data_IF_476613194861
#
_entry.id   IF_476613194861
#
_cell.length_a   1.000
_cell.length_b   1.000
_cell.length_c   1.000
_cell.angle_alpha   90.00
_cell.angle_beta   90.00
_cell.angle_gamma   90.00
#
_symmetry.space_group_name_H-M   'P 1'
#
loop_
_entity.id
_entity.type
_entity.pdbx_description
1 polymer ?
#
# COMPACT_ATOMS: atom_id res chain seq x y z
N UNK A 1 5.32 -12.95 14.74
CA UNK A 1 5.38 -14.38 15.06
C UNK A 1 6.10 -14.95 13.96
N UNK A 2 5.75 -14.92 12.67
CA UNK A 2 6.11 -15.66 11.47
C UNK A 2 7.59 -14.78 11.23
N UNK A 3 7.64 -13.64 11.34
CA UNK A 3 8.86 -12.93 10.52
C UNK A 3 10.39 -13.67 11.65
N UNK A 4 9.87 -13.20 12.79
CA UNK A 4 10.77 -13.64 14.22
C UNK A 4 11.05 -15.46 13.79
N UNK A 5 10.42 -16.15 13.50
CA UNK A 5 10.20 -17.82 13.25
C UNK A 5 10.79 -18.13 12.50
N UNK A 6 10.75 -17.20 10.70
CA UNK A 6 11.60 -16.72 10.04
C UNK A 6 12.80 -16.77 10.02
N UNK A 7 13.54 -15.64 10.71
CA UNK A 7 14.63 -15.33 10.94
C UNK A 7 15.47 -16.29 12.01
N UNK A 8 14.37 -17.03 12.73
CA UNK A 8 15.47 -17.89 13.18
C UNK A 8 15.51 -19.53 12.78
N UNK A 9 14.66 -19.61 11.78
CA UNK A 9 15.08 -20.56 10.55
C UNK A 9 15.92 -20.47 10.12
N UNK A 10 15.75 -19.40 8.81
CA UNK A 10 17.18 -18.34 7.92
C UNK A 10 18.31 -18.93 9.16
N UNK A 11 18.29 -18.01 10.27
CA UNK A 11 19.89 -17.86 10.65
C UNK A 11 20.31 -20.02 11.06
N UNK A 12 19.06 -20.70 11.58
CA UNK A 12 19.93 -21.98 12.12
C UNK A 12 20.19 -23.14 10.66
N UNK A 13 19.57 -22.39 10.00
CA UNK A 13 20.07 -23.13 8.48
C UNK A 13 21.14 -23.06 7.66
N UNK A 14 21.38 -21.47 7.73
CA UNK A 14 22.41 -20.71 7.10
C UNK A 14 23.87 -20.86 7.53
N UNK A 15 23.89 -21.11 9.35
CA UNK A 15 24.91 -22.17 9.78
C UNK A 15 25.21 -23.25 9.17
N UNK A 16 24.51 -23.85 8.76
CA UNK A 16 24.69 -25.30 7.40
C UNK A 16 24.94 -25.06 6.09
N UNK A 17 25.41 -23.67 5.51
CA UNK A 17 24.99 -23.46 4.29
C UNK A 17 26.65 -23.41 3.91
N UNK A 18 27.04 -23.41 2.61
CA UNK A 18 28.40 -23.39 1.89
C UNK A 18 28.87 -21.80 2.30
N UNK A 19 30.37 -21.95 2.69
CA UNK A 19 30.95 -20.81 2.94
C UNK A 19 30.56 -19.46 2.27
N UNK A 20 30.19 -19.52 0.65
CA UNK A 20 29.91 -18.80 -0.10
C UNK A 20 28.64 -17.73 0.07
N UNK A 21 27.27 -18.99 1.06
CA UNK A 21 26.14 -18.09 1.04
C UNK A 21 26.55 -17.53 2.60
N UNK A 22 27.74 -18.08 3.39
CA UNK A 22 27.55 -17.46 4.94
C UNK A 22 28.31 -15.74 4.68
N UNK A 23 28.72 -15.84 3.56
CA UNK A 23 29.62 -14.24 3.30
C UNK A 23 28.35 -13.19 2.77
N UNK A 24 27.28 -13.51 2.31
CA UNK A 24 26.05 -12.52 1.93
C UNK A 24 25.36 -12.17 2.52
N UNK A 25 25.71 -12.98 4.26
CA UNK A 25 24.67 -12.50 5.10
C UNK A 25 26.11 -12.05 6.38
N UNK A 26 26.79 -12.14 6.19
CA UNK A 26 28.51 -11.75 6.95
C UNK A 26 28.85 -10.43 6.37
N UNK A 27 27.82 -9.69 6.20
CA UNK A 27 28.07 -7.67 5.70
C UNK A 27 29.17 -7.43 7.02
N UNK A 28 28.83 -8.13 8.82
CA UNK A 28 29.35 -7.37 9.30
C UNK A 28 30.53 -8.26 10.04
N UNK A 29 30.99 -9.50 9.80
CA UNK A 29 31.77 -10.10 10.92
C UNK A 29 32.51 -11.11 9.68
N UNK A 30 33.55 -11.16 9.34
CA UNK A 30 34.82 -11.88 9.00
C UNK A 30 35.41 -12.43 10.57
N UNK A 31 34.71 -13.64 10.77
CA UNK A 31 35.30 -14.25 12.03
C UNK A 31 35.92 -15.65 12.02
N UNK A 32 36.81 -15.72 11.58
CA UNK A 32 37.68 -16.96 11.77
C UNK A 32 37.19 -17.61 12.81
N UNK A 33 36.71 -17.60 13.77
CA UNK A 33 36.19 -18.68 15.05
C UNK A 33 34.91 -18.96 15.11
N UNK A 34 34.62 -20.32 14.90
CA UNK A 34 33.16 -20.94 15.46
C UNK A 34 32.77 -20.73 16.77
N UNK A 35 33.27 -19.59 17.65
CA UNK A 35 32.64 -19.50 18.75
C UNK A 35 31.43 -19.24 18.86
N UNK A 36 30.52 -19.78 20.31
CA UNK A 36 29.46 -19.64 20.70
C UNK A 36 28.84 -18.14 20.32
N UNK A 37 29.38 -17.12 20.75
CA UNK A 37 29.61 -15.80 20.70
C UNK A 37 29.27 -15.26 19.64
N UNK A 38 30.04 -15.56 18.57
CA UNK A 38 29.94 -15.47 16.58
C UNK A 38 28.67 -15.68 16.51
N UNK A 39 28.17 -16.76 16.84
CA UNK A 39 26.93 -17.67 16.12
C UNK A 39 25.78 -16.99 16.76
N UNK A 40 25.66 -16.59 17.91
CA UNK A 40 24.83 -15.41 19.30
C UNK A 40 24.57 -14.36 18.22
N UNK A 41 25.74 -13.20 18.02
CA UNK A 41 25.49 -12.34 17.58
C UNK A 41 25.08 -12.22 16.10
N UNK A 42 25.29 -13.14 15.23
CA UNK A 42 24.69 -13.46 14.01
C UNK A 42 23.26 -13.80 13.84
N UNK A 43 22.68 -14.68 14.92
CA UNK A 43 21.06 -14.59 14.77
C UNK A 43 21.15 -13.46 15.21
N UNK A 44 20.94 -12.15 16.11
CA UNK A 44 20.47 -11.36 16.73
C UNK A 44 20.62 -10.64 15.11
N UNK A 45 21.68 -10.21 14.88
CA UNK A 45 21.86 -8.94 13.20
C UNK A 45 21.06 -9.45 12.26
N UNK A 46 20.39 -11.07 12.39
CA UNK A 46 19.78 -11.29 11.15
C UNK A 46 18.72 -10.77 11.68
N UNK A 47 17.76 -11.48 13.17
CA UNK A 47 16.84 -10.80 13.52
C UNK A 47 16.50 -9.66 13.62
N UNK A 48 17.33 -8.39 13.81
CA UNK A 48 17.21 -7.56 13.41
C UNK A 48 16.91 -6.88 11.91
N UNK A 49 17.99 -7.40 11.30
CA UNK A 49 17.88 -6.75 9.44
C UNK A 49 15.99 -7.28 9.21
N UNK A 50 15.85 -8.97 9.68
CA UNK A 50 14.50 -9.11 9.40
C UNK A 50 14.00 -8.01 9.44
N UNK A 51 13.63 -7.81 11.48
CA UNK A 51 12.12 -6.73 11.70
C UNK A 51 12.05 -5.44 10.82
N UNK A 52 13.59 -4.79 10.88
CA UNK A 52 13.50 -3.50 9.93
C UNK A 52 13.41 -3.67 8.53
N UNK A 53 12.98 -4.97 7.75
CA UNK A 53 13.52 -4.64 6.63
C UNK A 53 11.94 -5.51 6.34
N UNK A 54 11.81 -6.61 6.61
CA UNK A 54 10.23 -6.87 6.86
C UNK A 54 9.11 -6.61 7.45
N UNK A 55 9.25 -7.03 8.41
CA UNK A 55 8.27 -6.83 9.62
C UNK A 55 7.76 -5.55 9.97
N UNK A 56 8.81 -4.66 10.24
CA UNK A 56 8.39 -3.00 10.30
C UNK A 56 7.71 -2.57 9.15
N UNK A 57 8.16 -2.44 8.43
CA UNK A 57 7.58 -2.11 6.75
C UNK A 57 6.03 -2.41 6.58
N UNK A 58 6.18 -3.93 6.72
CA UNK A 58 4.39 -4.22 6.93
C UNK A 58 3.78 -4.07 8.10
N UNK A 59 4.18 -3.90 9.18
CA UNK A 59 2.98 -2.92 10.25
C UNK A 59 2.83 -1.53 9.71
N UNK A 60 3.45 -0.86 9.58
CA UNK A 60 3.20 0.44 9.23
C UNK A 60 2.20 0.11 7.95
N UNK A 61 2.27 -0.37 7.14
CA UNK A 61 1.52 -0.70 6.03
C UNK A 61 0.01 -1.01 6.47
N UNK A 62 0.36 -2.08 7.67
CA UNK A 62 -1.53 -2.38 8.14
C UNK A 62 -1.86 -1.21 8.81
N UNK A 63 -1.14 -0.52 9.55
CA UNK A 63 -1.71 1.18 10.07
C UNK A 63 -1.91 1.84 8.67
N UNK A 64 -1.45 2.02 7.76
CA UNK A 64 -1.98 3.10 6.73
C UNK A 64 -3.49 2.21 6.24
N UNK A 65 -2.73 1.30 6.06
CA UNK A 65 -3.98 0.52 5.13
C UNK A 65 -5.58 0.57 6.51
N UNK A 66 -5.34 0.40 7.63
CA UNK A 66 -6.78 0.38 8.64
C UNK A 66 -7.20 2.46 8.35
N UNK A 67 -5.87 3.37 8.48
CA UNK A 67 -6.15 4.38 8.25
C UNK A 67 -7.00 4.75 7.29
N UNK A 68 -6.72 4.23 5.78
CA UNK A 68 -7.16 4.46 4.55
C UNK A 68 -8.48 3.92 4.63
N UNK A 69 -8.64 2.74 5.27
CA UNK A 69 -9.74 1.84 5.35
C UNK A 69 -10.90 2.50 6.18
N UNK A 70 -10.63 3.15 7.18
CA UNK A 70 -11.24 4.01 8.43
C UNK A 70 -12.04 5.40 7.76
N UNK A 71 -10.95 5.77 6.95
CA UNK A 71 -11.50 7.02 6.22
C UNK A 71 -12.25 6.34 4.79
N UNK A 72 -12.13 5.87 4.15
CA UNK A 72 -12.63 4.88 3.01
C UNK A 72 -14.67 4.54 3.90
N UNK A 73 -14.68 4.09 4.95
CA UNK A 73 -15.60 3.99 5.76
C UNK A 73 -16.84 5.37 5.61
N UNK A 74 -16.14 6.35 6.16
CA UNK A 74 -16.35 7.79 6.03
C UNK A 74 -16.64 8.10 4.45
N UNK A 75 -16.56 7.87 3.74
CA UNK A 75 -17.06 8.72 2.44
C UNK A 75 -18.12 7.79 2.40
N UNK A 76 -18.00 6.48 2.28
CA UNK A 76 -19.09 5.33 1.59
C UNK A 76 -20.38 5.62 2.78
N UNK A 77 -20.08 5.85 3.93
CA UNK A 77 -21.53 6.61 4.64
C UNK A 77 -21.95 8.11 4.25
N UNK A 78 -20.99 8.66 3.39
CA UNK A 78 -21.67 9.95 2.88
C UNK A 78 -22.57 9.81 1.65
N UNK A 79 -21.79 8.58 0.80
CA UNK A 79 -22.65 8.54 -0.79
C UNK A 79 -23.29 7.71 -0.40
N UNK A 80 -23.86 6.42 0.42
CA UNK A 80 -25.42 6.09 1.03
C UNK A 80 -25.97 7.33 1.12
N UNK A 81 -26.04 8.07 2.01
CA UNK A 81 -26.42 9.03 2.49
C UNK A 81 -26.92 10.15 1.52
N UNK A 82 -26.24 10.51 0.01
CA UNK A 82 -26.42 11.24 -0.76
C UNK A 82 -27.09 10.02 -1.51
N UNK A 83 -26.92 8.92 -2.34
CA UNK A 83 -28.09 7.78 -2.56
C UNK A 83 -29.38 7.62 -2.34
N UNK A 84 -29.79 7.67 -1.29
CA UNK A 84 -30.98 7.70 -0.39
C UNK A 84 -32.12 8.59 -0.52
N UNK A 85 -31.29 9.77 -1.05
CA UNK A 85 -31.99 10.97 -0.99
C UNK A 85 -32.82 11.27 -2.47
N UNK A 86 -32.59 10.34 -3.63
CA UNK A 86 -32.88 10.13 -5.23
C UNK A 86 -34.43 10.29 -4.47
N UNK A 87 -35.01 9.98 -3.49
CA UNK A 87 -36.24 9.34 -3.00
C UNK A 87 -37.03 10.35 -1.96
N UNK A 88 -36.51 11.05 -1.79
CA UNK A 88 -37.07 12.10 -0.81
C UNK A 88 -37.25 13.87 -1.15
N UNK A 89 -37.68 14.31 -0.48
CA UNK A 89 -38.31 16.03 -0.41
C UNK A 89 -37.13 16.85 0.11
N UNK A 90 -36.76 17.70 -0.80
CA UNK A 90 -35.53 18.76 -0.74
C UNK A 90 -35.51 19.29 0.32
N UNK A 91 -35.17 19.56 1.55
CA UNK A 91 -35.15 20.29 2.67
C UNK A 91 -33.73 21.34 2.65
N UNK A 92 -33.94 22.42 2.82
CA UNK A 92 -32.57 23.76 3.09
C UNK A 92 -31.83 23.11 3.99
N UNK A 93 -32.54 22.64 5.28
CA UNK A 93 -32.01 22.51 6.55
C UNK A 93 -30.93 20.93 6.00
N UNK A 94 -31.59 20.12 4.90
CA UNK A 94 -30.92 18.87 4.79
C UNK A 94 -29.21 18.71 4.09
N UNK A 95 -29.69 20.28 3.08
CA UNK A 95 -28.61 20.41 2.37
C UNK A 95 -27.83 21.18 2.73
N UNK A 96 -28.00 21.83 3.90
CA UNK A 96 -26.93 22.58 4.64
C UNK A 96 -25.92 21.47 5.54
N UNK A 97 -26.41 20.47 5.76
CA UNK A 97 -25.87 19.72 6.63
C UNK A 97 -25.38 18.64 5.30
N UNK A 98 -26.01 18.56 4.26
CA UNK A 98 -24.79 17.92 3.70
C UNK A 98 -23.58 18.37 3.08
N UNK A 99 -23.74 19.81 2.51
CA UNK A 99 -22.78 20.69 2.60
C UNK A 99 -21.34 20.55 3.53
N UNK A 100 -21.96 20.97 4.70
CA UNK A 100 -21.22 20.71 6.01
C UNK A 100 -20.68 18.98 5.91
N UNK A 101 -21.08 17.91 5.98
CA UNK A 101 -20.34 17.29 5.89
C UNK A 101 -19.56 16.87 4.78
N UNK A 102 -19.90 17.24 3.42
CA UNK A 102 -19.06 17.35 2.21
C UNK A 102 -17.71 18.00 2.72
N UNK A 103 -17.66 19.26 3.52
CA UNK A 103 -16.66 20.06 3.55
C UNK A 103 -15.65 19.39 4.28
N UNK A 104 -16.16 19.19 5.80
CA UNK A 104 -15.82 17.98 6.93
C UNK A 104 -15.02 16.45 5.88
N UNK A 105 -15.91 15.88 4.81
CA UNK A 105 -15.38 14.96 4.20
C UNK A 105 -13.74 15.80 3.16
N UNK A 106 -13.69 16.63 2.85
CA UNK A 106 -12.94 17.59 1.72
C UNK A 106 -11.78 17.73 2.89
N UNK A 107 -11.89 18.43 3.93
CA UNK A 107 -10.33 18.26 4.89
C UNK A 107 -9.71 17.19 5.43
N UNK A 108 -10.50 15.95 5.86
CA UNK A 108 -10.64 14.63 5.85
C UNK A 108 -9.50 14.10 4.56
N UNK A 109 -9.84 14.29 3.53
CA UNK A 109 -9.55 13.50 2.19
C UNK A 109 -7.77 14.39 2.42
N UNK A 110 -7.72 15.69 2.39
CA UNK A 110 -6.35 16.43 2.90
C UNK A 110 -5.80 15.92 3.75
N UNK A 111 -5.95 15.43 5.00
CA UNK A 111 -5.00 15.44 5.89
C UNK A 111 -4.84 14.27 5.90
N UNK A 112 -5.62 13.22 5.36
CA UNK A 112 -5.38 12.01 4.99
C UNK A 112 -4.05 11.74 4.14
N UNK A 113 -4.11 12.77 2.86
CA UNK A 113 -3.03 12.33 1.71
C UNK A 113 -2.37 13.18 2.35
N UNK A 114 -2.05 14.43 3.10
CA UNK A 114 -1.26 15.36 3.64
C UNK A 114 -0.07 13.66 4.53
N UNK A 115 -1.03 12.97 5.32
CA UNK A 115 0.01 12.21 6.47
C UNK A 115 0.20 11.19 5.85
N UNK A 116 -0.23 10.40 4.96
CA UNK A 116 -0.07 9.17 4.16
C UNK A 116 0.62 8.76 2.96
N UNK A 117 0.45 10.02 2.08
CA UNK A 117 1.57 10.15 0.98
C UNK A 117 2.95 9.69 1.06
N UNK A 118 3.60 10.45 1.66
CA UNK A 118 4.61 10.41 2.13
C UNK A 118 5.38 9.22 2.64
N UNK A 119 4.14 8.61 3.53
CA UNK A 119 4.13 7.14 4.10
C UNK A 119 4.25 6.17 3.60
N UNK A 120 3.29 6.16 2.15
CA UNK A 120 3.15 5.61 0.99
C UNK A 120 4.28 5.44 -0.18
N UNK A 121 4.92 6.37 0.14
CA UNK A 121 5.62 6.71 -0.41
C UNK A 121 7.17 6.05 -0.07
N UNK A 122 7.27 5.88 1.02
CA UNK A 122 8.38 5.15 1.81
C UNK A 122 7.98 3.81 1.51
N UNK A 123 7.06 3.20 2.24
CA UNK A 123 6.46 1.58 2.11
C UNK A 123 6.73 1.45 0.51
N UNK A 124 6.36 1.98 -0.56
CA UNK A 124 6.48 1.92 -1.68
C UNK A 124 7.69 1.49 -2.19
N UNK A 125 8.72 2.40 -2.12
CA UNK A 125 10.23 2.64 -2.52
C UNK A 125 10.99 1.47 -1.55
N UNK A 126 10.21 1.05 -0.17
CA UNK A 126 11.49 0.47 0.31
C UNK A 126 10.61 -1.24 -0.02
N UNK A 127 9.30 -1.17 -0.69
CA UNK A 127 8.56 -2.86 -0.49
C UNK A 127 9.53 -2.90 -1.86
N UNK A 128 9.54 -2.49 -2.92
CA UNK A 128 9.95 -2.41 -4.22
C UNK A 128 11.28 -2.52 -3.86
N UNK A 129 12.07 -2.12 -3.37
CA UNK A 129 13.52 -2.45 -3.35
C UNK A 129 13.58 -3.86 -3.00
N UNK A 130 13.04 -4.07 -1.69
CA UNK A 130 13.04 -5.60 -1.43
C UNK A 130 12.64 -7.01 -2.49
N UNK A 131 11.52 -6.51 -3.15
CA UNK A 131 10.90 -7.32 -4.20
C UNK A 131 11.93 -7.52 -5.27
N UNK A 132 12.49 -6.40 -5.98
CA UNK A 132 13.73 -6.52 -7.07
C UNK A 132 15.16 -7.43 -6.36
N UNK A 133 15.15 -6.98 -4.86
CA UNK A 133 16.50 -7.71 -4.56
C UNK A 133 16.16 -9.51 -4.62
N UNK A 134 15.41 -9.16 -3.86
CA UNK A 134 14.55 -10.86 -3.98
C UNK A 134 14.47 -11.46 -4.95
N UNK A 135 14.39 -11.00 -5.90
CA UNK A 135 13.82 -11.55 -7.36
C UNK A 135 15.45 -11.57 -8.15
N UNK A 136 16.38 -10.53 -7.89
CA UNK A 136 17.77 -11.00 -8.23
C UNK A 136 18.38 -11.94 -7.24
N UNK A 137 18.43 -12.38 -6.77
CA UNK A 137 18.65 -13.45 -5.56
C UNK A 137 18.09 -14.91 -6.09
N UNK A 138 17.03 -14.69 -6.60
CA UNK A 138 16.41 -16.13 -7.32
C UNK A 138 17.00 -16.56 -8.22
N UNK A 139 17.04 -15.15 -9.17
CA UNK A 139 17.87 -15.57 -10.64
C UNK A 139 19.15 -16.20 -10.08
N UNK A 140 19.81 -15.56 -10.08
CA UNK A 140 21.35 -15.48 -9.43
C UNK A 140 21.82 -17.12 -8.75
N UNK A 141 20.85 -17.35 -7.59
CA UNK A 141 21.72 -18.33 -7.06
C UNK A 141 20.98 -20.17 -7.76
N UNK A 142 20.02 -19.90 -8.98
CA UNK A 142 19.70 -20.79 -9.57
C UNK A 142 19.17 -22.40 -9.52
N UNK A 143 18.78 -22.02 -7.99
CA UNK A 143 18.31 -23.15 -7.22
C UNK A 143 18.74 -24.66 -7.55
N UNK A 144 19.91 -24.56 -7.42
CA UNK A 144 20.73 -26.09 -8.11
C UNK A 144 21.05 -26.36 -7.18
N UNK A 145 21.26 -26.08 -5.76
CA UNK A 145 21.56 -26.49 -4.61
C UNK A 145 20.10 -26.13 -3.70
N UNK A 146 18.99 -26.95 -3.53
CA UNK A 146 17.86 -26.38 -2.70
C UNK A 146 18.32 -26.64 -0.93
N UNK A 147 18.23 -25.36 -1.00
CA UNK A 147 18.63 -25.14 0.77
C UNK A 147 16.94 -25.07 0.92
N UNK A 148 16.20 -25.48 1.92
CA UNK A 148 15.06 -25.05 2.10
C UNK A 148 14.87 -23.87 2.85
N UNK A 149 16.11 -23.23 3.33
CA UNK A 149 16.43 -21.72 4.19
C UNK A 149 16.03 -20.67 2.98
N UNK A 150 16.82 -21.10 1.67
CA UNK A 150 17.06 -20.16 0.83
C UNK A 150 15.40 -19.93 -0.23
N UNK A 151 14.68 -20.70 -0.15
CA UNK A 151 13.30 -20.62 -0.81
C UNK A 151 12.40 -20.09 0.36
N UNK A 152 12.52 -20.09 1.50
CA UNK A 152 11.62 -19.74 2.20
C UNK A 152 11.74 -17.92 2.68
N UNK A 153 12.95 -18.16 2.59
CA UNK A 153 13.54 -16.02 2.61
C UNK A 153 13.10 -15.79 1.02
N UNK A 154 13.15 -16.19 0.29
CA UNK A 154 12.71 -15.68 -0.93
C UNK A 154 11.09 -15.38 -0.88
N UNK A 155 10.68 -16.62 -0.66
CA UNK A 155 9.50 -16.61 -1.06
C UNK A 155 8.21 -15.48 0.00
N UNK A 156 9.21 -15.47 1.54
CA UNK A 156 8.49 -14.66 2.76
C UNK A 156 9.07 -12.94 1.97
N UNK A 157 10.69 -12.97 1.26
CA UNK A 157 10.42 -11.28 0.78
C UNK A 157 10.17 -10.64 -0.54
N UNK A 158 9.83 -11.86 -1.02
CA UNK A 158 8.34 -11.43 -2.24
C UNK A 158 7.13 -11.26 -1.91
N UNK A 159 6.30 -12.00 -1.09
CA UNK A 159 4.67 -12.49 -0.97
C UNK A 159 4.89 -11.26 0.36
N UNK A 160 5.35 -10.87 1.35
CA UNK A 160 4.92 -9.88 2.59
C UNK A 160 5.19 -8.52 2.20
N UNK A 161 5.97 -8.05 1.47
CA UNK A 161 5.80 -6.95 0.75
C UNK A 161 5.30 -6.63 -0.49
N UNK A 162 4.84 -8.12 -1.41
CA UNK A 162 3.69 -7.03 -2.47
C UNK A 162 2.23 -7.45 -1.43
N UNK A 163 2.17 -7.94 -0.62
CA UNK A 163 0.75 -7.90 0.35
C UNK A 163 0.73 -6.68 0.48
N UNK A 164 1.57 -6.03 0.90
CA UNK A 164 1.62 -4.96 1.65
C UNK A 164 1.54 -3.70 0.62
N UNK A 165 2.25 -3.55 -0.01
CA UNK A 165 2.15 -2.69 -1.10
C UNK A 165 0.24 -2.94 -1.70
N UNK A 166 0.48 -3.59 -2.20
CA UNK A 166 -1.37 -4.03 -2.82
C UNK A 166 -2.63 -3.71 -1.82
N UNK A 167 -2.14 -4.07 -0.48
CA UNK A 167 -3.15 -3.77 0.17
C UNK A 167 -3.06 -2.12 0.70
N UNK A 168 -2.49 -1.07 0.64
CA UNK A 168 -2.38 -0.07 0.64
C UNK A 168 -3.02 0.84 -0.53
N UNK A 169 -3.00 -0.06 -2.14
CA UNK A 169 -3.20 0.61 -3.27
C UNK A 169 -4.60 0.44 -2.98
N UNK A 170 -4.90 -0.86 -2.61
CA UNK A 170 -6.39 -0.93 -2.74
C UNK A 170 -7.14 -0.15 -1.85
N UNK A 171 -6.71 -0.13 -0.38
CA UNK A 171 -7.63 0.81 0.08
C UNK A 171 -7.60 2.41 -0.27
N UNK A 172 -6.52 2.61 -0.77
CA UNK A 172 -6.32 4.03 -1.06
C UNK A 172 -7.55 4.62 -2.44
N UNK A 173 -7.56 3.58 -3.21
CA UNK A 173 -7.76 3.39 -4.60
C UNK A 173 -9.83 2.93 -4.26
N UNK A 174 -10.46 2.80 -3.41
CA UNK A 174 -11.52 2.39 -2.67
C UNK A 174 -11.77 3.82 -2.50
N UNK A 175 -11.01 4.69 -1.67
CA UNK A 175 -11.55 6.47 -1.25
C UNK A 175 -12.10 6.89 -2.70
N UNK A 176 -10.65 7.21 -3.82
CA UNK A 176 -11.39 7.39 -5.03
C UNK A 176 -12.42 6.98 -5.63
N UNK A 177 -12.78 5.98 -5.59
CA UNK A 177 -13.91 5.23 -6.33
C UNK A 177 -15.17 5.83 -5.70
N UNK A 178 -15.14 5.87 -3.83
CA UNK A 178 -16.29 6.45 -3.33
C UNK A 178 -16.30 8.15 -3.63
N UNK A 179 -15.38 9.05 -3.72
CA UNK A 179 -15.28 9.92 -4.38
C UNK A 179 -16.33 10.16 -5.69
N UNK A 180 -15.73 9.64 -6.37
CA UNK A 180 -16.43 9.68 -7.82
C UNK A 180 -18.25 9.22 -7.96
N UNK A 181 -18.24 8.35 -6.66
CA UNK A 181 -19.90 7.85 -6.77
C UNK A 181 -20.15 8.84 -5.98
N UNK A 182 -20.03 9.49 -5.19
CA UNK A 182 -20.71 10.54 -4.56
C UNK A 182 -20.25 11.69 -5.58
N UNK A 183 -19.74 11.95 -6.10
CA UNK A 183 -19.82 13.00 -7.38
C UNK A 183 -20.73 13.10 -8.45
N UNK A 184 -21.04 11.61 -8.66
CA UNK A 184 -22.04 11.06 -9.80
C UNK A 184 -23.49 11.30 -9.24
N UNK A 185 -23.42 10.38 -7.72
CA UNK A 185 -24.64 11.54 -7.27
C UNK A 185 -25.31 12.54 -6.79
N UNK A 186 -24.73 12.84 -6.45
CA UNK A 186 -24.42 14.64 -6.43
C UNK A 186 -25.02 15.09 -7.89
N UNK A 187 -24.37 14.98 -9.08
CA UNK A 187 -24.45 15.35 -10.50
C UNK A 187 -25.84 15.00 -10.89
N UNK A 188 -26.12 13.43 -10.60
CA UNK A 188 -27.36 13.37 -11.16
C UNK A 188 -28.76 13.77 -10.26
N UNK A 189 -28.64 14.28 -8.70
CA UNK A 189 -29.85 14.73 -7.91
C UNK A 189 -30.12 16.39 -8.63
N UNK A 190 -28.47 17.01 -9.09
CA UNK A 190 -28.62 18.16 -9.48
C UNK A 190 -29.27 18.43 -10.59
N UNK A 191 -29.16 17.61 -11.49
CA UNK A 191 -29.76 17.11 -12.97
C UNK A 191 -31.39 16.32 -12.98
N UNK A 192 -31.99 16.07 -11.61
CA UNK A 192 -32.66 15.83 -11.79
C UNK A 192 -33.89 17.22 -11.27
N UNK A 193 -33.36 17.65 -10.05
CA UNK A 193 -34.07 19.35 -9.35
C UNK A 193 -33.71 20.29 -10.26
N UNK A 194 -33.06 20.69 -11.40
CA UNK A 194 -32.96 21.78 -12.22
C UNK A 194 -34.19 21.82 -13.24
N UNK A 195 -34.76 20.00 -13.14
CA UNK A 195 -35.76 20.04 -14.24
C UNK A 195 -36.82 20.18 -13.80
N UNK A 196 -36.74 20.02 -12.14
CA UNK A 196 -38.22 20.39 -11.62
C UNK A 196 -38.02 21.87 -11.09
N UNK A 197 -38.91 22.51 -11.76
CA UNK A 197 -39.36 23.51 -11.69
C UNK A 197 -39.50 24.77 -10.51
N UNK A 198 -39.35 24.07 -9.74
CA UNK A 198 -39.77 24.78 -8.09
C UNK A 198 -37.99 24.72 -7.00
N UNK A 199 -37.58 24.42 -7.59
CA UNK A 199 -35.99 24.37 -6.69
C UNK A 199 -35.46 26.16 -6.53
N UNK A 200 -34.93 25.99 -5.39
CA UNK A 200 -34.32 27.24 -4.90
C UNK A 200 -33.03 27.38 -5.62
N UNK A 201 -32.87 28.35 -6.22
CA UNK A 201 -31.63 29.00 -6.95
C UNK A 201 -30.30 28.70 -5.86
N UNK A 202 -30.71 28.98 -4.84
CA UNK A 202 -29.53 28.97 -3.68
C UNK A 202 -29.25 27.45 -3.46
N UNK A 203 -29.97 26.86 -3.09
CA UNK A 203 -29.65 25.57 -2.85
C UNK A 203 -29.11 24.79 -4.19
N UNK A 204 -29.08 25.14 -5.62
CA UNK A 204 -28.61 24.63 -7.12
C UNK A 204 -27.70 25.20 -6.85
N UNK A 205 -27.43 26.55 -6.56
CA UNK A 205 -25.48 26.83 -6.47
C UNK A 205 -24.95 26.27 -5.06
N UNK A 206 -25.25 25.88 -4.09
CA UNK A 206 -24.51 24.70 -3.22
C UNK A 206 -24.35 23.52 -3.96
N UNK A 207 -25.29 22.91 -4.41
CA UNK A 207 -25.38 21.57 -4.96
C UNK A 207 -23.83 21.62 -5.75
N UNK A 208 -23.79 23.00 -6.90
CA UNK A 208 -23.08 23.39 -8.02
C UNK A 208 -21.38 23.28 -7.36
N UNK A 209 -21.23 24.08 -6.38
CA UNK A 209 -20.31 24.00 -5.87
C UNK A 209 -20.03 22.56 -4.91
N UNK A 210 -20.24 21.88 -4.46
CA UNK A 210 -20.21 20.37 -3.95
C UNK A 210 -19.59 19.34 -5.58
N UNK A 211 -20.42 19.30 -6.41
CA UNK A 211 -19.84 18.81 -7.54
C UNK A 211 -18.58 19.75 -7.93
N UNK A 212 -18.57 20.80 -8.24
CA UNK A 212 -17.47 21.24 -8.82
C UNK A 212 -15.81 21.01 -7.43
N UNK A 213 -16.26 20.62 -6.65
CA UNK A 213 -15.33 21.00 -5.96
C UNK A 213 -14.04 19.62 -6.25
N UNK A 214 -12.85 19.86 -6.23
CA UNK A 214 -11.99 18.97 -6.75
C UNK A 214 -11.09 18.41 -5.33
N UNK A 215 -11.96 17.22 -5.07
CA UNK A 215 -10.98 16.58 -3.60
C UNK A 215 -9.24 15.91 -4.33
N UNK A 216 -8.72 15.95 -3.44
CA UNK A 216 -7.15 15.55 -3.24
C UNK A 216 -7.54 13.90 -3.93
N UNK A 217 -6.89 13.61 -4.90
CA UNK A 217 -6.30 12.66 -5.30
C UNK A 217 -5.16 12.02 -4.30
N UNK A 218 -5.78 10.63 -4.12
CA UNK A 218 -4.73 9.70 -2.91
C UNK A 218 -3.45 9.60 -3.71
N UNK A 219 -2.16 10.10 -3.14
CA UNK A 219 -0.79 9.60 -4.31
C UNK A 219 0.08 8.86 -3.05
N UNK A 220 1.28 8.81 -4.23
CA UNK A 220 2.43 8.02 -3.02
C UNK A 220 3.42 9.36 -3.57
N UNK A 221 3.29 10.01 -2.29
CA UNK A 221 4.22 11.33 -2.38
C UNK A 221 4.46 12.39 -3.78
N UNK A 222 2.75 12.82 -3.83
CA UNK A 222 2.39 13.43 -5.19
C UNK A 222 3.44 12.86 -6.33
N UNK A 223 3.66 12.51 -6.45
CA UNK A 223 4.46 11.49 -7.59
C UNK A 223 3.53 10.71 -8.23
N UNK A 224 2.82 10.08 -8.07
CA UNK A 224 2.06 8.64 -8.30
C UNK A 224 0.73 8.72 -8.00
N UNK A 225 -0.57 8.50 -9.18
CA UNK A 225 -1.59 7.98 -8.22
C UNK A 225 -1.67 6.32 -7.71
N UNK A 226 -2.54 6.21 -6.33
CA UNK A 226 -3.30 5.46 -6.05
C UNK A 226 -4.03 4.51 -6.59
N UNK A 227 -3.46 4.00 -7.75
CA UNK A 227 -4.55 3.32 -8.62
C UNK A 227 -4.66 2.18 -8.81
N UNK A 228 -5.58 1.49 -8.71
CA UNK A 228 -5.25 -0.08 -9.60
C UNK A 228 -4.33 -0.38 -10.59
N UNK A 229 -4.40 0.46 -11.75
CA UNK A 229 -3.41 -0.10 -12.64
C UNK A 229 -1.82 0.20 -12.25
N UNK A 230 -1.69 0.92 -10.72
CA UNK A 230 0.14 0.73 -10.12
C UNK A 230 0.08 -0.81 -9.93
N UNK A 231 -0.74 -1.88 -9.54
CA UNK A 231 -0.93 -2.88 -9.25
C UNK A 231 -0.01 -3.75 -10.49
N UNK A 232 -0.85 -3.83 -11.87
CA UNK A 232 -0.34 -4.15 -13.28
C UNK A 232 1.15 -3.57 -13.43
N UNK A 233 1.46 -2.17 -13.30
CA UNK A 233 2.66 -1.82 -13.60
C UNK A 233 3.31 -2.47 -12.87
N UNK A 234 3.43 -2.42 -11.60
CA UNK A 234 4.73 -3.08 -10.55
C UNK A 234 4.62 -4.48 -10.73
N UNK A 235 3.66 -5.62 -11.22
CA UNK A 235 3.90 -6.56 -11.60
C UNK A 235 4.67 -7.20 -13.28
N UNK A 236 4.52 -6.01 -13.84
CA UNK A 236 4.97 -5.46 -15.52
C UNK A 236 6.16 -5.60 -15.17
N UNK A 237 6.28 -4.06 -14.08
CA UNK A 237 8.12 -4.13 -13.81
C UNK A 237 9.04 -5.29 -13.60
N UNK A 238 8.38 -5.89 -12.38
CA UNK A 238 9.04 -6.88 -11.65
C UNK A 238 9.61 -8.34 -13.11
N UNK A 239 8.51 -8.52 -13.84
CA UNK A 239 8.94 -9.55 -14.67
C UNK A 239 9.73 -8.88 -15.61
N UNK A 240 10.16 -8.04 -16.15
CA UNK A 240 10.28 -7.23 -17.08
C UNK A 240 12.04 -7.40 -16.46
N UNK A 241 12.27 -7.02 -15.13
CA UNK A 241 13.96 -7.11 -14.66
C UNK A 241 13.97 -7.97 -14.33
N UNK A 242 13.23 -9.05 -13.85
CA UNK A 242 13.30 -10.59 -13.84
C UNK A 242 13.73 -11.51 -14.97
N UNK A 243 12.98 -10.77 -16.13
CA UNK A 243 13.69 -11.42 -17.76
C UNK A 243 15.05 -10.91 -18.29
N UNK A 244 15.47 -9.32 -17.72
CA UNK A 244 16.70 -8.84 -18.02
C UNK A 244 17.82 -9.35 -17.03
N UNK A 245 17.71 -9.66 -16.34
CA UNK A 245 18.77 -10.79 -15.08
C UNK A 245 19.06 -11.93 -15.50
N UNK A 246 17.70 -12.64 -16.14
CA UNK A 246 17.79 -13.81 -16.44
C UNK A 246 18.41 -13.75 -18.17
N UNK A 247 18.46 -12.76 -19.25
CA UNK A 247 19.21 -12.83 -20.23
C UNK A 247 20.69 -12.06 -19.95
N UNK A 248 21.09 -11.77 -18.67
CA UNK A 248 22.48 -11.48 -18.46
C UNK A 248 23.43 -12.46 -18.16
N UNK A 249 22.62 -13.13 -17.56
CA UNK A 249 23.08 -14.33 -16.48
C UNK A 249 23.06 -15.85 -17.64
N UNK A 250 22.60 -16.09 -18.34
CA UNK A 250 22.32 -16.28 -19.21
C UNK A 250 23.44 -16.55 -20.68
N UNK A 251 24.02 -15.37 -20.37
CA UNK A 251 24.92 -14.32 -22.01
C UNK A 251 26.17 -14.77 -20.89
#
# INVERSE_FOLDING_TARGET
MIPSVLAAMCAFFLQKAPVNYQQYYGFFLSYDSYSSYTVLLWNITTQISFLCMFSFPSCISIVCCAAYYKSCKVFKGFSDVVADIHQGVLNRYKVSKWMNMHRLLYELAHATEKALSPISLLIFSSQCLFMYISLAYCIVFQFKDRYFAILWYVISSSVLPLFSVVGVILCASKISEEIVLIRTNLQLLYNTWVNESNADNKILLLMRTMITTKFPIMTVGNIMDLKLGLIFSLFGSLFTYGLLILSVTNS
#
